data_IF_700961202531
#
_entry.id   IF_700961202531
#
_cell.length_a   1.000
_cell.length_b   1.000
_cell.length_c   1.000
_cell.angle_alpha   90.00
_cell.angle_beta   90.00
_cell.angle_gamma   90.00
#
_symmetry.space_group_name_H-M   'P 1'
#
loop_
_entity.id
_entity.type
_entity.pdbx_description
1 polymer ?
#
# COMPACT_ATOMS: atom_id res chain seq x y z
N UNK A 1 8.03 16.25 -11.63
CA UNK A 1 8.03 15.13 -13.31
C UNK A 1 6.68 15.15 -12.59
N UNK A 2 5.64 15.28 -14.02
CA UNK A 2 4.50 14.68 -14.01
C UNK A 2 4.24 13.08 -13.88
N UNK A 3 3.69 12.98 -13.10
CA UNK A 3 3.33 10.97 -12.71
C UNK A 3 2.41 10.55 -13.70
N UNK A 4 2.46 9.49 -14.61
CA UNK A 4 1.96 8.84 -15.31
C UNK A 4 0.75 8.04 -14.45
N UNK A 5 -0.49 8.33 -14.53
CA UNK A 5 -1.63 8.01 -14.12
C UNK A 5 -2.38 7.17 -14.65
N UNK A 6 -3.12 5.69 -14.62
CA UNK A 6 -4.56 4.82 -15.03
C UNK A 6 -5.38 5.62 -14.79
N UNK A 7 -5.36 6.27 -13.83
CA UNK A 7 -6.77 6.68 -13.09
C UNK A 7 -6.62 7.66 -12.21
N UNK A 8 -7.71 8.93 -12.35
CA UNK A 8 -7.42 9.98 -11.45
C UNK A 8 -8.33 10.31 -11.55
N UNK A 9 -8.49 10.51 -10.22
CA UNK A 9 -9.71 11.17 -9.17
C UNK A 9 -9.33 12.53 -8.68
N UNK A 10 -10.03 13.63 -8.48
CA UNK A 10 -9.87 14.74 -7.17
C UNK A 10 -11.25 14.85 -6.60
N UNK A 11 -11.18 15.77 -5.29
CA UNK A 11 -12.32 16.09 -4.83
C UNK A 11 -13.13 14.77 -4.10
N UNK A 12 -14.42 15.26 -4.19
CA UNK A 12 -15.43 14.17 -4.00
C UNK A 12 -15.69 12.94 -5.04
N UNK A 13 -14.64 12.59 -5.47
CA UNK A 13 -14.76 11.63 -6.62
C UNK A 13 -14.87 10.24 -6.38
N UNK A 14 -15.62 8.81 -7.18
CA UNK A 14 -15.78 7.76 -6.64
C UNK A 14 -14.76 7.45 -8.03
N UNK A 15 -13.97 6.39 -7.87
CA UNK A 15 -13.10 5.84 -9.15
C UNK A 15 -13.16 4.46 -8.60
N UNK A 16 -13.29 3.48 -9.72
CA UNK A 16 -13.29 2.35 -9.86
C UNK A 16 -12.37 1.42 -11.14
N UNK A 17 -11.87 0.58 -10.34
CA UNK A 17 -10.89 -0.30 -11.27
C UNK A 17 -11.62 -1.89 -11.35
N UNK A 18 -12.23 -2.18 -12.62
CA UNK A 18 -13.53 -3.56 -11.91
C UNK A 18 -12.83 -4.53 -12.29
N UNK A 19 -13.70 -5.86 -11.93
CA UNK A 19 -12.90 -6.86 -11.75
C UNK A 19 -11.99 -7.25 -13.13
N UNK A 20 -12.45 -6.85 -13.99
CA UNK A 20 -11.91 -7.30 -15.53
C UNK A 20 -10.61 -6.37 -16.12
N UNK A 21 -10.70 -5.01 -15.40
CA UNK A 21 -9.88 -3.78 -15.47
C UNK A 21 -8.31 -4.28 -15.28
N UNK A 22 -7.70 -3.48 -15.86
CA UNK A 22 -6.02 -3.93 -15.94
C UNK A 22 -5.49 -2.80 -15.97
N UNK A 23 -4.70 -2.20 -15.26
CA UNK A 23 -3.89 -0.97 -15.11
C UNK A 23 -2.23 -1.51 -15.02
N UNK A 24 -1.55 -1.25 -16.00
CA UNK A 24 -0.15 -1.96 -16.59
C UNK A 24 0.68 -0.64 -17.07
N UNK A 25 1.63 -0.96 -16.45
CA UNK A 25 3.06 0.28 -16.61
C UNK A 25 4.09 -0.46 -16.59
N UNK A 26 5.21 -0.08 -17.12
CA UNK A 26 6.37 -0.49 -16.80
C UNK A 26 7.46 0.71 -16.78
N UNK A 27 6.86 1.97 -17.04
CA UNK A 27 7.61 3.60 -16.65
C UNK A 27 7.72 3.32 -14.73
N UNK A 28 8.99 3.64 -14.74
CA UNK A 28 9.25 4.32 -13.59
C UNK A 28 7.81 5.73 -12.62
N UNK A 29 8.06 5.92 -11.49
CA UNK A 29 7.26 7.26 -11.30
C UNK A 29 5.94 6.94 -12.01
N UNK A 30 5.13 5.65 -11.77
CA UNK A 30 3.82 5.66 -12.44
C UNK A 30 2.61 5.49 -10.90
N UNK A 31 1.78 6.18 -11.06
CA UNK A 31 0.34 5.38 -10.27
C UNK A 31 -0.32 5.21 -11.05
N UNK A 32 -0.74 4.01 -10.89
CA UNK A 32 -2.05 2.95 -11.25
C UNK A 32 -3.59 3.88 -10.95
N UNK A 33 -3.49 4.01 -9.91
CA UNK A 33 -5.07 5.11 -9.41
C UNK A 33 -4.76 6.03 -8.35
N UNK A 34 -4.77 7.46 -8.93
CA UNK A 34 -4.22 8.31 -7.77
C UNK A 34 -5.56 9.41 -7.63
N UNK A 35 -5.54 9.68 -6.67
CA UNK A 35 -6.63 10.38 -5.99
C UNK A 35 -5.74 11.48 -4.68
N UNK A 36 -6.55 12.82 -5.06
CA UNK A 36 -6.06 14.44 -3.61
C UNK A 36 -6.95 14.38 -3.70
N UNK A 37 -7.10 15.75 -3.37
CA UNK A 37 -8.24 16.88 -2.57
C UNK A 37 -7.88 16.70 -1.57
N UNK A 38 -9.30 17.47 -0.87
CA UNK A 38 -9.51 17.74 0.62
C UNK A 38 -10.84 17.22 0.60
N UNK A 39 -11.78 16.65 -0.15
CA UNK A 39 -13.28 16.34 0.03
C UNK A 39 -13.23 14.74 0.18
N UNK A 40 -14.17 14.41 0.39
CA UNK A 40 -14.21 12.71 1.22
C UNK A 40 -14.39 12.22 -0.46
N UNK A 41 -14.21 11.14 -0.74
CA UNK A 41 -13.76 10.10 -1.76
C UNK A 41 -13.88 8.73 -1.49
N UNK A 42 -13.74 8.19 -2.75
CA UNK A 42 -14.26 6.43 -2.28
C UNK A 42 -13.25 5.91 -3.68
N UNK A 43 -12.28 5.13 -3.61
CA UNK A 43 -11.25 4.26 -4.50
C UNK A 43 -11.34 2.63 -4.40
N UNK A 44 -11.85 1.99 -5.15
CA UNK A 44 -11.97 0.72 -5.65
C UNK A 44 -11.24 -0.07 -6.38
N UNK A 45 -10.33 -1.34 -5.69
CA UNK A 45 -9.72 -1.73 -6.55
C UNK A 45 -10.17 -3.57 -6.68
N UNK A 46 -10.58 -4.02 -7.77
CA UNK A 46 -10.90 -5.31 -8.07
C UNK A 46 -10.45 -5.75 -9.10
N UNK A 47 -9.82 -5.00 -9.61
CA UNK A 47 -8.53 -5.89 -10.94
C UNK A 47 -7.56 -6.07 -10.27
N UNK A 48 -6.83 -5.55 -11.63
CA UNK A 48 -5.22 -5.88 -11.61
C UNK A 48 -4.56 -4.48 -11.81
N UNK A 49 -3.93 -3.62 -10.90
CA UNK A 49 -2.87 -2.68 -11.22
C UNK A 49 -1.29 -3.32 -10.99
N UNK A 50 -0.88 -3.25 -12.10
CA UNK A 50 0.91 -3.93 -12.45
C UNK A 50 1.65 -3.36 -12.76
N UNK A 51 2.55 -2.20 -11.82
CA UNK A 51 3.36 -1.22 -11.92
C UNK A 51 4.73 -1.94 -11.91
N UNK A 52 5.37 -2.20 -13.26
CA UNK A 52 7.15 -2.80 -12.87
C UNK A 52 8.02 -1.38 -13.12
N UNK A 53 7.89 -0.44 -13.23
CA UNK A 53 8.74 0.75 -13.36
C UNK A 53 8.78 1.38 -11.71
N UNK A 54 10.32 1.46 -11.63
CA UNK A 54 10.66 2.12 -10.04
C UNK A 54 10.13 2.98 -9.79
N UNK A 55 10.32 3.30 -8.48
CA UNK A 55 8.70 4.31 -7.84
C UNK A 55 7.67 4.67 -8.19
N UNK A 56 7.22 3.36 -8.33
CA UNK A 56 5.79 3.55 -8.91
C UNK A 56 5.03 3.51 -7.52
N UNK A 57 3.47 3.61 -7.92
CA UNK A 57 3.13 3.66 -7.00
C UNK A 57 1.26 3.01 -7.33
N UNK A 58 0.75 1.90 -6.50
CA UNK A 58 -0.37 1.12 -7.35
C UNK A 58 -1.41 2.16 -6.97
N UNK A 59 -1.50 2.51 -6.43
CA UNK A 59 -2.54 2.75 -5.48
C UNK A 59 -2.18 4.00 -4.52
N UNK A 60 -2.31 6.09 -4.92
CA UNK A 60 -1.66 7.11 -4.48
C UNK A 60 -2.25 7.78 -4.12
N UNK A 61 -2.92 8.05 -3.13
CA UNK A 61 -4.22 8.60 -2.14
C UNK A 61 -3.36 9.98 -1.60
N UNK A 62 -3.14 10.78 -1.28
CA UNK A 62 -3.16 12.53 -0.30
C UNK A 62 -4.04 13.41 -0.49
N UNK A 63 -3.67 14.33 0.42
CA UNK A 63 -4.74 15.60 0.74
C UNK A 63 -5.56 15.11 2.39
N UNK A 64 -6.25 16.19 2.91
CA UNK A 64 -6.59 16.06 4.38
C UNK A 64 -8.27 15.49 4.16
N UNK A 65 -8.75 15.39 2.99
CA UNK A 65 -10.29 15.11 2.85
C UNK A 65 -10.25 13.18 3.86
N UNK A 66 -11.21 13.29 4.31
CA UNK A 66 -11.74 11.73 4.19
C UNK A 66 -12.05 10.92 3.25
N UNK A 67 -11.05 9.76 2.52
CA UNK A 67 -10.64 8.87 1.68
C UNK A 67 -11.13 7.19 2.35
N UNK A 68 -11.74 6.58 1.47
CA UNK A 68 -12.12 5.20 1.99
C UNK A 68 -10.75 3.95 0.50
N UNK A 69 -10.36 3.86 1.05
CA UNK A 69 -9.27 3.36 -0.33
C UNK A 69 -9.91 1.70 -0.36
N UNK A 70 -10.02 0.72 -1.13
CA UNK A 70 -11.14 -0.36 -0.46
C UNK A 70 -9.90 -1.30 -2.10
N UNK A 71 -8.71 -2.46 -1.65
CA UNK A 71 -8.93 -3.13 -2.42
C UNK A 71 -9.05 -4.65 -2.15
N UNK A 72 -9.63 -4.99 -3.40
CA UNK A 72 -10.49 -6.25 -2.93
C UNK A 72 -9.55 -7.31 -4.46
N UNK A 73 -8.88 -6.64 -5.40
CA UNK A 73 -8.03 -7.30 -6.40
C UNK A 73 -6.90 -7.55 -6.28
N UNK A 74 -5.76 -7.27 -7.18
CA UNK A 74 -4.33 -6.87 -7.01
C UNK A 74 -3.40 -6.01 -7.27
N UNK A 75 -2.77 -5.64 -6.19
CA UNK A 75 -1.61 -4.41 -6.61
C UNK A 75 -0.52 -5.45 -6.47
N UNK A 76 0.33 -5.23 -7.83
CA UNK A 76 1.56 -5.74 -8.09
C UNK A 76 2.46 -4.46 -8.19
N UNK A 77 3.74 -4.32 -7.63
CA UNK A 77 4.52 -3.32 -7.80
C UNK A 77 5.75 -4.23 -7.84
N UNK A 78 6.96 -3.97 -8.87
CA UNK A 78 8.37 -4.12 -9.27
C UNK A 78 8.99 -4.36 -8.58
N UNK A 79 10.48 -4.40 -8.55
CA UNK A 79 11.69 -4.12 -7.49
C UNK A 79 12.18 -2.27 -7.72
N UNK A 80 12.28 -1.88 -5.97
CA UNK A 80 12.69 -0.72 -6.53
C UNK A 80 14.52 -0.90 -6.12
N UNK A 81 15.00 -0.05 -7.14
CA UNK A 81 16.42 0.54 -6.98
C UNK A 81 17.17 1.28 -5.89
N UNK A 82 16.33 2.24 -5.36
CA UNK A 82 16.22 2.77 -4.50
C UNK A 82 15.60 2.61 -2.96
N UNK A 83 15.89 2.27 -1.53
CA UNK A 83 15.17 1.99 -0.42
C UNK A 83 14.48 3.17 0.00
N UNK A 84 15.09 4.15 -0.01
CA UNK A 84 14.98 5.69 -0.11
C UNK A 84 13.25 5.83 -0.70
N UNK A 85 13.33 5.55 -1.55
CA UNK A 85 12.26 5.97 -2.58
C UNK A 85 11.62 4.44 -3.56
N UNK A 86 11.27 3.94 -2.57
CA UNK A 86 10.53 2.26 -2.98
C UNK A 86 9.37 2.96 -3.93
N UNK A 87 9.00 1.56 -4.56
CA UNK A 87 7.20 1.18 -4.82
C UNK A 87 6.87 0.88 -3.61
N UNK A 88 5.58 1.46 -4.15
CA UNK A 88 4.28 1.48 -2.93
C UNK A 88 3.27 0.44 -3.38
N UNK A 89 3.19 -0.59 -3.23
CA UNK A 89 1.22 -1.00 -2.85
C UNK A 89 0.52 0.27 -2.69
N UNK A 90 0.37 0.29 -2.05
CA UNK A 90 -0.82 1.39 -1.70
C UNK A 90 -0.42 2.58 -0.40
N UNK A 91 -0.22 3.76 -1.18
CA UNK A 91 0.38 5.10 -0.49
C UNK A 91 -0.64 5.78 0.08
N UNK A 92 -0.96 6.44 1.19
CA UNK A 92 -2.33 7.51 1.70
C UNK A 92 -1.42 8.38 2.51
N UNK A 93 -1.62 9.32 2.35
CA UNK A 93 -1.41 10.22 3.90
C UNK A 93 -2.49 11.12 3.91
N UNK A 94 -2.91 11.36 5.39
CA UNK A 94 -4.00 11.95 5.94
C UNK A 94 -5.00 10.97 7.03
N UNK A 95 -5.22 11.67 8.42
CA UNK A 95 -5.16 11.02 9.20
C UNK A 95 -6.99 10.94 9.34
N UNK A 96 -7.94 10.61 8.23
CA UNK A 96 -9.00 10.36 8.01
C UNK A 96 -8.57 9.55 7.49
N UNK A 97 -8.31 9.51 6.46
CA UNK A 97 -8.51 8.07 5.60
C UNK A 97 -8.27 6.72 5.96
N UNK A 98 -9.07 5.39 5.72
CA UNK A 98 -9.38 4.09 5.84
C UNK A 98 -8.30 3.51 4.97
N UNK A 99 -7.89 2.52 4.47
CA UNK A 99 -7.26 1.64 4.04
C UNK A 99 -8.01 0.46 4.28
N UNK A 100 -8.71 -0.12 3.29
CA UNK A 100 -9.94 -1.84 3.59
C UNK A 100 -8.82 -2.59 2.87
N UNK A 101 -8.00 -3.84 2.67
CA UNK A 101 -7.62 -4.56 1.70
C UNK A 101 -7.84 -5.97 2.49
N UNK A 102 -8.74 -6.24 1.32
CA UNK A 102 -9.16 -7.71 1.47
C UNK A 102 -8.52 -8.66 -0.03
N UNK A 103 -7.64 -7.91 -0.65
CA UNK A 103 -7.14 -8.34 -2.12
C UNK A 103 -5.59 -8.65 -1.91
N UNK A 104 -4.95 -8.77 -2.71
CA UNK A 104 -3.52 -8.96 -2.58
C UNK A 104 -2.17 -7.54 -3.14
N UNK A 105 -1.28 -7.51 -1.99
CA UNK A 105 -0.44 -6.83 -2.37
C UNK A 105 0.83 -7.16 -2.71
N UNK A 106 1.34 -7.57 -3.74
CA UNK A 106 2.52 -8.14 -4.17
C UNK A 106 3.35 -7.15 -4.46
N UNK A 107 4.91 -7.29 -3.67
CA UNK A 107 5.64 -6.31 -4.29
C UNK A 107 7.12 -6.70 -4.56
N UNK A 108 8.09 -6.48 -5.03
CA UNK A 108 9.45 -6.21 -5.14
C UNK A 108 10.54 -6.23 -4.18
N UNK A 109 11.64 -6.32 -4.10
CA UNK A 109 12.73 -6.20 -3.26
C UNK A 109 12.67 -4.46 -3.45
N UNK A 110 13.22 -4.14 -1.99
CA UNK A 110 13.41 -2.80 -1.62
C UNK A 110 11.82 -1.71 -1.91
N UNK A 111 10.95 -2.58 -1.76
CA UNK A 111 9.17 -2.14 -1.82
C UNK A 111 8.63 -2.20 -1.01
N UNK A 112 7.39 -1.37 -0.34
CA UNK A 112 6.64 -1.29 0.79
C UNK A 112 5.12 -1.68 -0.38
N UNK A 113 4.87 -2.38 0.92
CA UNK A 113 2.84 -3.16 0.72
C UNK A 113 2.03 -1.87 0.82
N UNK A 114 2.13 -1.07 2.25
CA UNK A 114 0.93 -0.10 2.56
C UNK A 114 2.05 0.52 2.98
N UNK A 115 2.27 2.20 2.69
CA UNK A 115 2.82 3.01 3.17
C UNK A 115 1.19 4.11 3.92
N UNK A 116 1.03 4.25 5.35
CA UNK A 116 0.23 5.22 5.27
C UNK A 116 1.30 6.16 6.52
N UNK A 117 0.62 7.75 6.37
CA UNK A 117 1.44 8.69 7.20
C UNK A 117 -0.60 9.06 8.02
N UNK A 118 -0.54 8.49 8.93
CA UNK A 118 -1.86 8.67 9.49
C UNK A 118 -3.67 7.72 9.34
N UNK A 119 -4.54 7.68 10.08
CA UNK A 119 -5.73 6.93 9.05
C UNK A 119 -5.85 5.79 9.88
N UNK A 120 -6.54 4.75 9.14
CA UNK A 120 -6.84 3.32 9.90
C UNK A 120 -6.42 2.31 8.19
N UNK A 121 -5.75 1.37 8.57
CA UNK A 121 -5.70 0.04 8.10
C UNK A 121 -6.50 -0.98 8.49
N UNK A 122 -7.36 -1.70 7.90
CA UNK A 122 -7.72 -3.06 8.10
C UNK A 122 -7.25 -4.02 7.19
N UNK A 123 -6.03 -4.59 7.69
CA UNK A 123 -5.82 -5.73 6.55
C UNK A 123 -6.15 -7.28 6.80
N UNK A 124 -6.80 -7.70 6.34
CA UNK A 124 -7.90 -8.87 5.46
C UNK A 124 -6.88 -9.67 4.54
N UNK A 125 -6.24 -9.41 3.77
CA UNK A 125 -5.95 -10.38 2.37
C UNK A 125 -4.47 -10.40 2.82
N UNK A 126 -3.65 -10.33 1.74
CA UNK A 126 -2.31 -10.79 1.73
C UNK A 126 -1.34 -9.77 1.36
N UNK A 127 -0.28 -9.69 1.74
CA UNK A 127 0.55 -8.50 1.63
C UNK A 127 1.44 -9.45 1.23
N UNK A 128 2.47 -9.79 0.60
CA UNK A 128 3.91 -10.45 -0.23
C UNK A 128 4.62 -8.92 -0.27
N UNK A 129 6.06 -8.89 -0.06
CA UNK A 129 7.29 -8.55 -0.40
C UNK A 129 9.00 -8.77 -0.64
N UNK A 130 9.28 -8.54 -1.37
CA UNK A 130 10.90 -9.17 -1.48
C UNK A 130 11.78 -8.81 -0.52
N UNK A 131 13.13 -8.79 -0.92
CA UNK A 131 14.10 -8.72 0.01
C UNK A 131 14.49 -7.32 0.16
N UNK A 132 14.09 -6.57 1.88
CA UNK A 132 14.47 -5.49 2.24
C UNK A 132 13.15 -4.33 2.26
N UNK A 133 11.94 -5.52 1.73
CA UNK A 133 11.25 -4.89 1.74
C UNK A 133 10.00 -4.85 3.13
N UNK A 134 8.51 -3.79 2.91
CA UNK A 134 8.39 -3.57 4.43
C UNK A 134 6.82 -3.77 3.78
N UNK A 135 6.20 -4.73 4.62
CA UNK A 135 4.92 -4.92 4.35
C UNK A 135 3.99 -4.32 4.86
N UNK A 136 3.69 -3.54 6.19
CA UNK A 136 3.16 -2.36 6.16
C UNK A 136 4.10 -1.07 6.78
N UNK A 137 4.33 -0.03 6.51
CA UNK A 137 4.63 1.44 7.18
C UNK A 137 3.36 2.16 7.66
N UNK A 138 3.76 2.32 9.18
CA UNK A 138 3.01 3.28 9.75
C UNK A 138 3.65 4.21 10.51
N UNK A 139 3.09 5.39 10.20
CA UNK A 139 3.59 6.65 10.94
C UNK A 139 1.62 7.40 11.38
N UNK A 140 1.81 7.22 13.14
CA UNK A 140 0.44 7.64 13.19
C UNK A 140 -0.56 7.50 12.55
N UNK A 141 -0.30 5.95 12.71
CA UNK A 141 -1.55 4.66 12.01
C UNK A 141 -2.17 4.34 12.88
N UNK A 142 -3.84 3.82 12.71
CA UNK A 142 -4.12 2.88 13.50
C UNK A 142 -3.82 1.15 12.61
N UNK A 143 -3.23 0.63 13.23
CA UNK A 143 -3.28 -0.75 12.09
C UNK A 143 -3.67 -2.19 12.86
N UNK A 144 -4.88 -2.62 12.11
CA UNK A 144 -5.72 -3.73 12.58
C UNK A 144 -5.34 -5.04 11.18
N UNK A 145 -4.57 -6.20 11.53
CA UNK A 145 -4.28 -7.48 11.04
C UNK A 145 -5.92 -8.13 11.34
N UNK A 146 -6.42 -8.50 10.65
CA UNK A 146 -8.04 -8.98 10.74
C UNK A 146 -7.55 -10.88 10.63
N UNK A 147 -8.37 -11.62 11.41
CA UNK A 147 -7.94 -13.00 11.18
C UNK A 147 -7.96 -13.72 10.10
N UNK A 148 -7.18 -14.30 9.23
CA UNK A 148 -6.56 -14.83 8.26
C UNK A 148 -6.22 -14.00 7.35
N UNK A 149 -5.80 -12.66 7.85
CA UNK A 149 -4.88 -12.16 6.89
C UNK A 149 -3.28 -12.19 6.96
N UNK A 150 -2.99 -12.37 5.74
CA UNK A 150 -1.26 -12.69 5.74
C UNK A 150 -0.38 -11.45 5.55
N UNK A 151 0.67 -11.36 6.17
CA UNK A 151 1.65 -10.42 5.61
C UNK A 151 3.22 -11.60 5.49
N UNK A 152 3.72 -11.29 4.25
CA UNK A 152 5.10 -11.87 4.28
C UNK A 152 6.14 -11.49 3.84
N UNK A 153 6.99 -11.40 4.50
CA UNK A 153 8.12 -9.94 4.02
C UNK A 153 9.69 -10.98 3.63
N UNK A 154 10.07 -10.69 2.38
CA UNK A 154 11.59 -11.33 2.45
C UNK A 154 12.88 -10.82 2.86
N UNK A 155 13.80 -11.14 2.71
CA UNK A 155 15.11 -11.36 3.63
C UNK A 155 15.63 -9.89 3.59
N UNK A 156 16.52 -9.96 4.43
CA UNK A 156 17.75 -8.72 4.00
C UNK A 156 17.03 -7.60 4.93
N UNK A 157 16.78 -7.32 5.90
CA UNK A 157 16.32 -6.43 6.98
C UNK A 157 14.78 -5.87 6.44
N UNK A 158 14.33 -6.81 5.88
CA UNK A 158 12.55 -6.58 5.44
C UNK A 158 12.05 -6.45 6.65
N UNK A 159 10.89 -5.92 6.96
CA UNK A 159 10.12 -6.16 8.04
C UNK A 159 8.27 -6.41 7.49
N UNK A 160 7.98 -6.71 8.47
CA UNK A 160 6.07 -6.96 8.27
C UNK A 160 5.90 -5.50 8.86
N UNK A 161 5.44 -5.47 9.13
CA UNK A 161 5.36 -3.69 10.02
C UNK A 161 6.01 -3.19 10.47
N UNK A 162 6.47 -1.88 9.81
CA UNK A 162 7.33 -0.82 10.81
C UNK A 162 6.90 0.27 11.06
N UNK A 163 7.01 0.84 12.62
CA UNK A 163 5.50 1.32 12.74
C UNK A 163 6.58 3.06 13.87
N UNK A 164 6.04 3.95 13.48
CA UNK A 164 6.29 5.47 13.99
C UNK A 164 5.72 6.24 15.04
N UNK A 165 6.08 6.52 15.47
CA UNK A 165 5.49 7.96 16.20
C UNK A 165 3.78 7.68 16.85
N UNK A 166 3.72 6.76 17.70
CA UNK A 166 2.39 6.28 18.29
C UNK A 166 1.63 5.74 17.20
N UNK A 167 1.93 4.98 16.52
CA UNK A 167 1.60 4.00 15.34
C UNK A 167 0.68 2.94 16.46
N UNK A 168 -0.58 2.52 16.50
CA UNK A 168 -0.95 1.59 17.11
C UNK A 168 -1.18 -0.01 16.39
N UNK A 169 -0.48 -0.98 16.99
CA UNK A 169 -1.11 -2.23 16.12
C UNK A 169 -1.93 -3.11 17.23
N UNK A 170 -2.96 -3.98 16.12
CA UNK A 170 -4.03 -4.97 16.68
C UNK A 170 -3.33 -6.03 15.66
N UNK A 171 -3.08 -6.97 15.96
CA UNK A 171 -2.88 -8.20 15.29
C UNK A 171 -3.61 -9.67 15.64
N UNK A 172 -4.19 -10.27 14.55
CA UNK A 172 -5.01 -11.18 14.99
C UNK A 172 -4.51 -12.04 13.41
N UNK A 173 -3.55 -11.57 12.53
CA UNK A 173 -3.56 -12.00 11.30
C UNK A 173 -2.01 -12.86 11.71
N UNK A 174 -1.54 -13.48 10.41
CA UNK A 174 -0.30 -14.44 10.32
C UNK A 174 0.65 -13.06 9.90
N UNK A 175 1.80 -13.37 10.56
CA UNK A 175 2.97 -12.44 10.12
C UNK A 175 4.09 -13.58 9.78
N UNK A 176 5.08 -13.43 8.39
CA UNK A 176 5.80 -14.52 8.47
C UNK A 176 7.18 -13.64 7.86
N UNK A 177 8.27 -13.33 8.73
CA UNK A 177 9.53 -12.81 7.98
C UNK A 177 10.54 -13.80 7.76
N UNK A 178 11.39 -13.08 6.53
CA UNK A 178 12.57 -14.27 6.02
C UNK A 178 13.77 -13.95 6.77
N UNK A 179 14.56 -14.70 6.66
CA UNK A 179 16.11 -14.51 7.32
C UNK A 179 16.35 -13.28 7.68
N UNK A 180 17.31 -12.84 8.44
CA UNK A 180 17.76 -11.13 8.66
C UNK A 180 16.42 -10.38 8.85
N UNK A 181 15.15 -10.67 9.20
CA UNK A 181 14.25 -9.72 8.75
C UNK A 181 13.53 -9.67 10.22
N UNK A 182 12.50 -8.69 10.17
CA UNK A 182 12.02 -7.94 11.59
C UNK A 182 10.38 -8.75 11.22
N UNK A 183 9.21 -9.49 12.02
CA UNK A 183 8.12 -9.08 12.37
C UNK A 183 7.56 -7.74 12.30
N UNK A 184 7.93 -7.34 13.41
CA UNK A 184 7.60 -6.10 13.96
C UNK A 184 8.47 -5.02 14.36
N UNK A 185 8.97 -4.06 13.84
CA UNK A 185 9.65 -3.20 14.18
C UNK A 185 9.02 -1.45 14.71
N UNK A 186 9.32 -1.41 15.64
CA UNK A 186 8.49 -0.42 16.23
C UNK A 186 9.91 0.95 17.02
N UNK A 187 9.24 2.06 16.33
CA UNK A 187 10.19 3.40 16.92
C UNK A 187 9.35 4.33 17.49
#
# INVERSE_FOLDING_TARGET
GEISTGIYGSESSFAENTADGKILSNASETAGIYMDGSATAQLVNKGLVELNGDKSRGIYVKGNGVKTITNNGTVKIGNSSDINNPGIGIYSTGSGNTILNSGNILTGNNSVGIYADGGTINQSGLIMTGSSGTGIYGDRANIVLNAGSEINVGNDKAAGIYALNGTSIISNGKLTAGENSYGYALK
#
